data_IF_716058687868
#
_entry.id   IF_716058687868
#
_cell.length_a   1.000
_cell.length_b   1.000
_cell.length_c   1.000
_cell.angle_alpha   90.00
_cell.angle_beta   90.00
_cell.angle_gamma   90.00
#
_symmetry.space_group_name_H-M   'P 1'
#
loop_
_entity.id
_entity.type
_entity.pdbx_description
1 polymer ?
#
# COMPACT_ATOMS: atom_id res chain seq x y z
N UNK A 1 -9.53 -5.24 7.87
CA UNK A 1 -9.07 -6.43 6.82
C UNK A 1 -8.08 -5.40 5.86
N UNK A 2 -8.18 -4.50 5.62
CA UNK A 2 -7.64 -3.83 4.27
C UNK A 2 -6.15 -3.45 5.27
N UNK A 3 -6.28 -2.89 6.17
CA UNK A 3 -5.06 -2.57 7.03
C UNK A 3 -3.94 -3.49 7.20
N UNK A 4 -4.41 -5.04 7.40
CA UNK A 4 -4.01 -6.25 8.29
C UNK A 4 -3.09 -6.68 6.65
N UNK A 5 -3.85 -6.75 6.08
CA UNK A 5 -3.17 -7.34 4.32
C UNK A 5 -2.27 -6.25 4.01
N UNK A 6 -1.96 -4.76 4.32
CA UNK A 6 -0.91 -3.75 4.23
C UNK A 6 -0.14 -4.43 4.89
N UNK A 7 -0.04 -4.61 6.22
CA UNK A 7 0.73 -4.69 7.36
C UNK A 7 1.83 -6.64 6.82
N UNK A 8 0.91 -7.40 6.61
CA UNK A 8 1.39 -8.47 5.91
C UNK A 8 2.64 -8.27 4.58
N UNK A 9 2.17 -6.98 4.09
CA UNK A 9 3.09 -7.36 2.43
C UNK A 9 3.90 -6.27 3.07
N UNK A 10 4.11 -5.65 4.53
CA UNK A 10 5.07 -4.57 4.48
C UNK A 10 5.91 -5.72 5.07
N UNK A 11 5.34 -6.34 6.18
CA UNK A 11 6.25 -7.76 6.98
C UNK A 11 7.06 -8.14 5.37
N UNK A 12 6.45 -8.49 4.51
CA UNK A 12 7.32 -9.22 3.67
C UNK A 12 8.56 -8.16 2.91
N UNK A 13 8.17 -7.23 2.49
CA UNK A 13 9.10 -6.15 1.95
C UNK A 13 10.32 -5.88 3.22
N UNK A 14 9.89 -6.07 4.06
CA UNK A 14 10.99 -5.93 5.37
C UNK A 14 11.87 -7.18 5.57
N UNK A 15 11.52 -8.33 5.50
CA UNK A 15 11.76 -9.30 5.15
C UNK A 15 12.99 -9.49 3.78
N UNK A 16 12.28 -8.77 2.56
CA UNK A 16 12.70 -8.76 1.71
C UNK A 16 14.49 -8.02 1.56
N UNK A 17 13.97 -6.78 2.02
CA UNK A 17 15.18 -5.86 2.29
C UNK A 17 16.37 -6.05 3.25
N UNK A 18 16.17 -7.08 4.28
CA UNK A 18 17.39 -7.81 4.92
C UNK A 18 18.10 -8.21 4.48
N UNK A 19 17.96 -9.08 3.19
CA UNK A 19 18.65 -10.13 1.91
C UNK A 19 18.96 -9.53 1.12
N UNK A 20 17.97 -8.51 0.38
CA UNK A 20 17.96 -7.93 -0.89
C UNK A 20 19.16 -7.15 -1.28
N UNK A 21 19.05 -7.73 -3.05
CA UNK A 21 20.34 -6.77 -3.97
C UNK A 21 20.21 -5.34 -3.72
N UNK A 22 21.36 -4.98 -3.87
CA UNK A 22 21.92 -3.58 -4.00
C UNK A 22 20.64 -2.58 -5.16
N UNK A 23 20.37 -3.21 -6.02
CA UNK A 23 19.26 -3.15 -6.83
C UNK A 23 17.64 -3.11 -6.74
N UNK A 24 17.21 -3.93 -5.35
CA UNK A 24 16.23 -4.19 -4.70
C UNK A 24 15.70 -2.99 -3.67
N UNK A 25 17.32 -2.68 -3.26
CA UNK A 25 17.14 -1.97 -1.74
C UNK A 25 16.03 -0.41 -1.70
N UNK A 26 16.39 0.14 -3.24
CA UNK A 26 15.86 1.24 -3.45
C UNK A 26 14.56 1.42 -3.84
N UNK A 27 14.24 -0.01 -4.25
CA UNK A 27 12.36 -0.54 -4.34
C UNK A 27 11.34 -0.64 -3.24
N UNK A 28 12.11 -1.95 -2.52
CA UNK A 28 11.71 -2.01 -1.30
C UNK A 28 11.85 -1.54 -0.60
N UNK A 29 12.76 0.04 0.00
CA UNK A 29 12.59 0.99 0.87
C UNK A 29 11.18 2.01 -0.20
N UNK A 30 11.56 2.23 -1.09
CA UNK A 30 10.29 3.14 -1.47
C UNK A 30 8.76 2.08 -1.51
N UNK A 31 8.24 0.76 -1.43
CA UNK A 31 7.70 0.22 -1.39
C UNK A 31 7.20 0.40 0.09
N UNK A 32 8.21 0.23 1.04
CA UNK A 32 7.87 0.29 2.47
C UNK A 32 7.29 1.67 2.55
N UNK A 33 7.85 2.53 2.45
CA UNK A 33 7.13 4.08 2.61
C UNK A 33 5.28 3.84 2.17
N UNK A 34 5.41 3.51 1.26
CA UNK A 34 3.92 3.54 0.52
C UNK A 34 2.90 2.54 1.16
N UNK A 35 3.78 1.20 1.31
CA UNK A 35 2.63 0.38 2.71
C UNK A 35 2.67 1.05 3.83
N UNK A 36 3.45 1.82 4.68
CA UNK A 36 3.34 2.68 6.23
C UNK A 36 2.56 3.34 6.27
N UNK A 37 2.55 4.37 5.29
CA UNK A 37 1.50 5.59 4.70
C UNK A 37 -0.04 4.54 4.61
N UNK A 38 -0.39 3.36 3.63
CA UNK A 38 -1.61 2.41 3.25
C UNK A 38 -2.02 1.79 4.37
N UNK A 39 -1.07 1.63 5.02
CA UNK A 39 -1.53 0.84 6.78
C UNK A 39 -2.30 1.65 7.74
N UNK A 40 -1.90 3.43 7.82
CA UNK A 40 -2.11 4.71 8.31
C UNK A 40 -3.43 4.60 8.42
N UNK A 41 -3.71 5.27 6.66
CA UNK A 41 -4.88 5.48 5.18
C UNK A 41 -5.72 4.63 6.19
N UNK A 42 -5.61 3.27 6.15
CA UNK A 42 -6.71 2.76 6.29
C UNK A 42 -7.20 2.17 7.80
N UNK A 43 -6.04 2.70 8.39
CA UNK A 43 -6.05 2.39 9.84
C UNK A 43 -7.37 3.89 10.23
N UNK A 44 -7.02 5.10 10.01
CA UNK A 44 -7.96 6.10 10.50
C UNK A 44 -9.38 6.12 9.93
N UNK A 45 -10.00 5.37 8.66
CA UNK A 45 -10.66 5.22 7.58
C UNK A 45 -11.98 4.99 9.58
N UNK A 46 -11.69 4.17 10.22
CA UNK A 46 -13.03 3.84 11.09
C UNK A 46 -13.92 5.12 11.65
N UNK A 47 -12.50 5.64 12.23
CA UNK A 47 -13.39 6.99 13.08
C UNK A 47 -13.43 8.20 11.94
N UNK A 48 -12.50 8.32 10.57
CA UNK A 48 -13.11 9.10 9.78
C UNK A 48 -14.42 9.44 9.37
N UNK A 49 -15.19 8.17 8.88
CA UNK A 49 -16.35 7.47 8.41
C UNK A 49 -17.64 8.15 9.52
N UNK A 50 -17.01 8.17 10.48
CA UNK A 50 -18.20 9.44 11.71
C UNK A 50 -17.62 10.58 11.41
N UNK A 51 -16.65 11.27 10.96
CA UNK A 51 -15.84 12.42 12.03
C UNK A 51 -16.15 13.12 10.64
N UNK A 52 -15.72 12.71 9.36
CA UNK A 52 -15.22 13.40 8.06
C UNK A 52 -15.65 12.40 6.70
N UNK A 53 -16.21 11.80 6.21
CA UNK A 53 -16.61 10.70 5.31
C UNK A 53 -15.45 11.03 4.61
N UNK A 54 -15.36 12.50 3.76
CA UNK A 54 -14.62 13.40 2.59
C UNK A 54 -13.24 12.94 3.18
N UNK A 55 -12.72 13.19 4.01
CA UNK A 55 -11.59 12.90 4.50
C UNK A 55 -11.27 11.25 4.57
N UNK A 56 -12.15 10.26 4.75
CA UNK A 56 -11.91 8.91 5.07
C UNK A 56 -12.04 8.05 3.23
N UNK A 57 -12.27 9.21 2.35
CA UNK A 57 -13.12 8.55 0.74
C UNK A 57 -11.84 8.90 0.08
N UNK A 58 -10.78 10.21 0.56
CA UNK A 58 -9.39 10.58 0.23
C UNK A 58 -8.56 9.94 0.77
N UNK A 59 -8.61 9.66 1.61
CA UNK A 59 -7.54 8.46 2.52
C UNK A 59 -7.55 7.12 1.83
N UNK A 60 -8.58 6.55 1.47
CA UNK A 60 -9.00 5.54 1.27
C UNK A 60 -8.85 5.56 -0.48
N UNK A 61 -8.70 6.52 -1.34
CA UNK A 61 -8.62 7.15 -2.57
C UNK A 61 -6.82 6.68 -2.33
N UNK A 62 -6.43 7.65 -1.61
CA UNK A 62 -4.72 8.03 -1.46
C UNK A 62 -4.28 6.49 -1.84
N UNK A 63 -4.23 5.18 -1.26
CA UNK A 63 -3.92 4.16 -1.30
C UNK A 63 -3.51 3.10 -2.44
N UNK A 64 -4.35 3.58 -3.59
CA UNK A 64 -3.99 3.19 -4.55
C UNK A 64 -3.16 4.16 -5.54
N UNK A 65 -3.35 5.32 -5.00
CA UNK A 65 -1.62 5.78 -5.43
C UNK A 65 -0.50 5.12 -5.35
N UNK A 66 -0.25 4.86 -3.79
CA UNK A 66 0.14 4.07 -2.98
C UNK A 66 1.15 2.83 -3.90
N UNK A 67 0.20 2.14 -4.12
CA UNK A 67 0.30 0.81 -4.76
C UNK A 67 0.51 0.45 -6.12
N UNK A 68 0.44 2.05 -6.89
CA UNK A 68 0.59 2.38 -8.28
C UNK A 68 2.07 2.97 -8.55
N UNK A 69 2.64 3.96 -7.51
CA UNK A 69 3.85 4.56 -7.22
C UNK A 69 4.93 2.95 -7.02
N UNK A 70 4.97 2.16 -6.03
CA UNK A 70 5.71 0.95 -5.84
C UNK A 70 5.26 0.42 -6.99
N UNK A 71 4.49 0.10 -7.41
CA UNK A 71 4.61 -0.93 -9.01
C UNK A 71 5.32 -0.47 -9.93
N UNK A 72 4.91 0.99 -10.09
CA UNK A 72 5.71 2.21 -10.87
C UNK A 72 7.51 2.10 -11.00
N UNK A 73 8.08 1.70 -9.63
CA UNK A 73 8.88 1.76 -8.99
C UNK A 73 10.03 0.40 -9.17
N UNK A 74 8.96 -0.61 -8.92
CA UNK A 74 9.88 -2.25 -9.20
C UNK A 74 9.60 -2.27 -11.08
N UNK A 75 8.56 -1.86 -11.85
CA UNK A 75 9.18 -1.87 -13.60
C UNK A 75 9.84 -0.93 -13.82
N UNK A 76 10.15 0.31 -13.04
CA UNK A 76 11.08 0.98 -13.59
C UNK A 76 12.75 0.18 -13.22
N UNK A 77 12.81 -0.37 -12.33
CA UNK A 77 14.06 -1.04 -12.09
C UNK A 77 14.33 -2.63 -12.31
N UNK A 78 13.15 -3.11 -13.74
CA UNK A 78 13.28 -3.90 -14.50
C UNK A 78 13.39 -5.43 -13.23
N UNK A 79 12.76 -5.28 -12.26
CA UNK A 79 12.98 -6.23 -11.30
C UNK A 79 11.43 -7.10 -11.20
N UNK A 80 11.48 -8.46 -10.88
CA UNK A 80 10.40 -9.04 -10.18
C UNK A 80 10.12 -9.48 -8.87
N UNK A 81 8.96 -8.91 -8.13
CA UNK A 81 8.40 -8.71 -6.96
C UNK A 81 6.61 -9.12 -6.63
N UNK A 82 7.02 -10.61 -7.29
CA UNK A 82 5.69 -10.83 -7.37
C UNK A 82 4.58 -10.62 -6.25
N UNK A 83 4.79 -10.91 -4.88
CA UNK A 83 4.45 -10.71 -3.52
C UNK A 83 4.20 -9.44 -3.30
N UNK A 84 5.07 -8.69 -3.65
CA UNK A 84 4.66 -7.33 -3.42
C UNK A 84 3.59 -7.24 -4.43
N UNK A 85 3.88 -7.29 -5.75
CA UNK A 85 2.44 -6.75 -6.59
C UNK A 85 1.33 -7.58 -6.80
N UNK A 86 1.45 -8.89 -5.83
CA UNK A 86 0.07 -9.16 -5.40
C UNK A 86 -0.74 -8.11 -4.39
N UNK A 87 0.53 -7.87 -3.44
CA UNK A 87 -0.03 -6.72 -2.29
C UNK A 87 -0.48 -5.29 -2.55
N UNK A 88 0.01 -4.92 -3.83
CA UNK A 88 -0.59 -3.95 -4.71
C UNK A 88 -2.16 -3.87 -5.32
N UNK A 89 -2.32 -4.66 -5.83
CA UNK A 89 -3.32 -5.49 -6.13
C UNK A 89 -4.41 -5.63 -5.32
N UNK A 90 -4.01 -5.99 -3.73
CA UNK A 90 -4.86 -6.01 -2.78
C UNK A 90 -5.30 -4.86 -2.29
N UNK A 91 -4.06 -3.36 -2.14
CA UNK A 91 -4.31 -2.61 -1.90
C UNK A 91 -5.11 -1.42 -2.56
N UNK A 92 -5.40 -2.09 -4.28
CA UNK A 92 -6.82 -1.38 -4.71
C UNK A 92 -7.20 -1.60 -5.04
N UNK A 93 -7.63 -3.46 -4.52
CA UNK A 93 -9.08 -3.59 -4.30
C UNK A 93 -9.39 -2.98 -3.04
N UNK A 94 -8.83 -3.01 -2.08
CA UNK A 94 -9.28 -2.28 -0.64
C UNK A 94 -9.90 -0.98 -0.79
N UNK A 95 -8.84 -0.21 -1.61
CA UNK A 95 -9.16 1.43 -2.03
C UNK A 95 -10.76 1.38 -2.83
N UNK A 96 -10.73 0.67 -3.72
CA UNK A 96 -12.12 0.55 -4.29
C UNK A 96 -13.13 0.79 -3.50
N UNK A 97 -13.05 -0.21 -2.41
CA UNK A 97 -14.34 -0.50 -1.94
C UNK A 97 -14.37 0.14 -0.61
N UNK A 98 -13.12 0.79 -0.25
CA UNK A 98 -12.99 2.40 0.87
C UNK A 98 -13.84 3.10 0.03
N UNK A 99 -13.33 3.71 -1.33
CA UNK A 99 -13.89 4.58 -1.24
C UNK A 99 -15.31 4.35 -2.17
N UNK A 100 -15.90 3.64 -2.33
CA UNK A 100 -17.63 3.16 -2.60
C UNK A 100 -18.08 3.38 -0.97
N UNK A 101 -17.64 2.96 0.22
CA UNK A 101 -17.97 3.17 1.63
C UNK A 101 -18.27 4.79 2.26
N UNK A 102 -17.31 5.17 1.35
CA UNK A 102 -17.20 6.51 1.81
C UNK A 102 -17.70 7.91 0.93
N UNK A 103 -18.44 7.68 -0.21
CA UNK A 103 -18.67 8.51 -1.23
C UNK A 103 -20.32 8.19 -0.43
#
# INVERSE_FOLDING_TARGET
>A
MAASNAQKTLNIITQMSSHGLPKELGVLKSCMNDYTHAIRSFGMVPDEMVQDRMTANYDTRFVSTDALHCDTAIAAAKIQLPQISAGNQLLRYYSSIGSELTN
#
